data_IF_172499241562
#
_entry.id   IF_172499241562
#
_cell.length_a   1.000
_cell.length_b   1.000
_cell.length_c   1.000
_cell.angle_alpha   90.00
_cell.angle_beta   90.00
_cell.angle_gamma   90.00
#
_symmetry.space_group_name_H-M   'P 1'
#
loop_
_entity.id
_entity.type
_entity.pdbx_description
1 polymer ?
#
# COMPACT_ATOMS: atom_id res chain seq x y z
N UNK A 1 -7.92 18.64 -31.38
CA UNK A 1 -6.83 18.74 -30.79
C UNK A 1 -6.46 18.55 -29.27
N UNK A 2 -7.70 18.56 -28.40
CA UNK A 2 -7.50 18.22 -27.02
C UNK A 2 -7.87 16.75 -26.81
N UNK A 3 -8.30 15.80 -27.53
CA UNK A 3 -8.19 14.74 -27.52
C UNK A 3 -6.86 13.12 -28.08
N UNK A 4 -5.99 13.92 -28.96
CA UNK A 4 -5.32 12.90 -29.32
C UNK A 4 -4.19 13.17 -27.67
N UNK A 5 -3.95 14.12 -27.32
CA UNK A 5 -3.18 14.43 -26.04
C UNK A 5 -3.69 13.59 -25.31
N UNK A 6 -4.30 12.78 -24.92
CA UNK A 6 -5.01 11.76 -23.92
C UNK A 6 -4.66 10.35 -24.14
N UNK A 7 -4.28 10.37 -25.43
CA UNK A 7 -4.16 8.83 -25.99
C UNK A 7 -2.53 8.11 -26.42
N UNK A 8 -1.80 9.60 -26.13
CA UNK A 8 -0.49 9.62 -26.62
C UNK A 8 0.31 10.53 -25.27
N UNK A 9 -0.02 9.66 -24.06
CA UNK A 9 1.04 10.53 -23.07
C UNK A 9 2.72 11.02 -23.07
N UNK A 10 3.14 11.68 -23.37
CA UNK A 10 4.40 12.18 -23.20
C UNK A 10 4.90 11.95 -22.24
N UNK A 11 6.60 11.84 -21.81
CA UNK A 11 7.10 12.19 -20.42
C UNK A 11 6.38 13.07 -19.82
N UNK A 12 5.71 13.15 -18.64
CA UNK A 12 5.26 13.81 -17.41
C UNK A 12 5.68 14.59 -16.84
N UNK A 13 7.45 13.80 -16.36
CA UNK A 13 8.53 14.51 -16.21
C UNK A 13 8.66 14.69 -14.35
N UNK A 14 7.11 14.03 -14.04
CA UNK A 14 6.05 14.09 -12.74
C UNK A 14 6.77 13.55 -11.58
N UNK A 15 7.84 12.59 -12.00
CA UNK A 15 8.38 11.59 -11.36
C UNK A 15 10.20 12.13 -11.04
N UNK A 16 9.78 13.22 -9.81
CA UNK A 16 11.34 12.87 -9.44
C UNK A 16 11.85 12.17 -8.92
N UNK A 17 12.96 11.26 -9.30
CA UNK A 17 13.62 10.43 -8.80
C UNK A 17 14.69 10.52 -8.08
N UNK A 18 14.38 10.86 -6.63
CA UNK A 18 15.14 10.66 -5.83
C UNK A 18 16.05 9.68 -5.74
N UNK A 19 17.59 9.76 -6.35
CA UNK A 19 18.68 8.70 -6.29
C UNK A 19 18.42 7.81 -5.00
N UNK A 20 19.33 6.75 -5.47
CA UNK A 20 19.97 6.57 -4.00
C UNK A 20 21.16 7.33 -3.57
N UNK A 21 21.58 7.35 -2.23
CA UNK A 21 20.66 6.92 -0.98
C UNK A 21 18.98 7.50 -0.49
N UNK A 22 18.95 8.90 -0.78
CA UNK A 22 17.78 10.00 -0.45
C UNK A 22 17.07 9.07 -0.38
N UNK A 23 16.13 8.98 -1.89
CA UNK A 23 15.33 8.62 -2.04
C UNK A 23 14.66 7.30 -1.23
N UNK A 24 15.79 6.45 -1.15
CA UNK A 24 15.02 4.88 -0.25
C UNK A 24 15.34 5.44 1.27
N UNK A 25 15.90 6.24 1.74
CA UNK A 25 15.99 6.74 3.22
C UNK A 25 14.37 7.76 3.62
N UNK A 26 14.33 7.98 2.54
CA UNK A 26 12.65 9.06 2.75
C UNK A 26 11.54 7.68 2.53
N UNK A 27 11.79 7.08 1.81
CA UNK A 27 10.78 5.73 1.26
C UNK A 27 10.23 5.37 2.28
N UNK A 28 11.16 4.86 2.91
CA UNK A 28 11.22 3.80 4.34
C UNK A 28 10.92 4.60 5.12
N UNK A 29 11.28 5.81 5.61
CA UNK A 29 11.04 6.45 6.53
C UNK A 29 9.19 6.76 6.65
N UNK A 30 8.41 6.66 5.08
CA UNK A 30 7.34 7.08 4.80
C UNK A 30 6.12 5.66 5.36
N UNK A 31 6.51 4.64 5.09
CA UNK A 31 6.25 3.39 5.40
C UNK A 31 5.83 3.60 7.19
N UNK A 32 7.26 3.80 8.19
CA UNK A 32 7.20 3.87 9.49
C UNK A 32 6.41 4.98 10.25
N UNK A 33 6.42 6.02 9.52
CA UNK A 33 5.32 6.91 9.52
C UNK A 33 3.71 6.94 9.32
N UNK A 34 3.43 5.94 8.19
CA UNK A 34 2.22 5.94 7.85
C UNK A 34 1.55 4.42 9.00
N UNK A 35 2.54 3.43 9.43
CA UNK A 35 2.16 2.84 10.18
C UNK A 35 1.92 3.19 11.47
N UNK A 36 2.60 4.31 11.89
CA UNK A 36 2.29 4.97 12.88
C UNK A 36 0.77 5.86 13.19
N UNK A 37 0.93 6.81 11.76
CA UNK A 37 -0.68 7.07 11.81
C UNK A 37 -1.51 6.31 12.27
N UNK A 38 -1.62 5.13 11.17
CA UNK A 38 -2.53 4.00 11.12
C UNK A 38 -3.00 3.33 12.51
N UNK A 39 -1.73 3.06 13.28
CA UNK A 39 -1.94 2.47 14.72
C UNK A 39 -2.29 3.94 15.60
N UNK A 40 -1.93 5.41 15.45
CA UNK A 40 -2.94 6.15 15.96
C UNK A 40 -4.46 6.10 15.90
N UNK A 41 -4.80 6.30 14.54
CA UNK A 41 -5.94 6.20 13.96
C UNK A 41 -7.34 4.80 14.67
N UNK A 42 -6.11 3.76 14.36
CA UNK A 42 -6.66 2.71 15.03
C UNK A 42 -7.28 3.08 16.64
N UNK A 43 -6.36 3.03 17.47
CA UNK A 43 -6.34 3.71 18.50
C UNK A 43 -7.21 4.43 18.67
N UNK A 44 -7.73 5.57 18.14
CA UNK A 44 -8.43 6.27 18.42
C UNK A 44 -10.12 6.02 17.93
N UNK A 45 -9.73 4.99 16.85
CA UNK A 45 -11.88 4.92 16.34
C UNK A 45 -11.97 3.96 17.75
N UNK A 46 -11.22 3.01 18.52
CA UNK A 46 -11.28 1.96 19.59
C UNK A 46 -11.47 3.02 20.69
N UNK A 47 -11.40 3.83 20.81
CA UNK A 47 -11.27 4.68 22.28
C UNK A 47 -12.46 5.67 22.14
N UNK A 48 -12.67 6.35 21.09
CA UNK A 48 -14.05 7.16 20.47
C UNK A 48 -15.27 6.33 20.57
N UNK A 49 -15.36 4.69 20.82
CA UNK A 49 -16.43 3.54 20.57
C UNK A 49 -17.50 4.25 19.94
N UNK A 50 -16.84 4.27 18.14
CA UNK A 50 -17.43 4.28 17.58
C UNK A 50 -18.32 2.87 17.42
N UNK A 51 -19.17 2.61 16.80
CA UNK A 51 -20.07 1.67 16.86
C UNK A 51 -20.89 1.77 15.58
N UNK A 52 -20.89 0.79 14.41
CA UNK A 52 -20.93 0.29 12.91
C UNK A 52 -19.99 -0.43 11.98
N UNK A 53 -20.92 -1.02 11.29
CA UNK A 53 -19.84 -2.01 10.69
C UNK A 53 -18.68 -1.57 9.48
N UNK A 54 -18.98 -0.16 9.63
CA UNK A 54 -18.61 1.32 8.37
C UNK A 54 -16.96 1.33 9.02
N UNK A 55 -16.83 1.52 11.27
CA UNK A 55 -15.87 1.36 12.10
C UNK A 55 -14.65 0.41 12.04
N UNK A 56 -15.87 -0.76 12.12
CA UNK A 56 -15.25 -2.62 12.11
C UNK A 56 -14.64 -2.19 10.54
N UNK A 57 -14.80 -2.04 9.10
CA UNK A 57 -14.28 -2.12 7.99
C UNK A 57 -12.78 -0.97 8.50
N UNK A 58 -13.14 0.19 8.66
CA UNK A 58 -11.99 1.33 8.90
C UNK A 58 -10.84 0.36 9.78
N UNK A 59 -11.18 0.12 11.28
CA UNK A 59 -10.27 -0.30 11.61
C UNK A 59 -9.65 -1.69 11.20
N UNK A 60 -9.75 -2.63 10.04
CA UNK A 60 -9.49 -4.05 9.27
C UNK A 60 -8.74 -3.44 8.45
N UNK A 61 -8.96 -2.01 7.62
CA UNK A 61 -8.17 -1.59 7.11
C UNK A 61 -6.65 -0.69 7.19
N UNK A 62 -7.33 -0.23 8.75
CA UNK A 62 -5.53 0.07 9.81
C UNK A 62 -4.99 -0.86 9.58
N UNK A 63 -5.27 -2.02 10.00
CA UNK A 63 -4.26 -3.25 10.57
C UNK A 63 -3.99 -3.91 9.30
N UNK A 64 -4.25 -4.25 8.17
CA UNK A 64 -3.69 -4.72 7.24
C UNK A 64 -3.07 -3.96 6.40
N UNK A 65 -3.64 -2.34 5.95
CA UNK A 65 -2.50 -1.49 5.66
C UNK A 65 -1.10 -1.26 6.45
N UNK A 66 -1.27 -1.26 7.69
CA UNK A 66 -0.28 -1.58 8.73
C UNK A 66 0.65 -2.98 8.18
N UNK A 67 0.19 -4.15 8.13
CA UNK A 67 0.92 -5.29 7.76
C UNK A 67 1.49 -4.88 6.42
N UNK A 68 0.91 -4.29 5.54
CA UNK A 68 1.77 -4.31 4.18
C UNK A 68 2.57 -3.38 4.52
N UNK A 69 2.34 -2.03 4.92
CA UNK A 69 3.69 -1.27 4.84
C UNK A 69 4.64 -2.04 6.16
N UNK A 70 4.79 -3.01 6.75
CA UNK A 70 5.88 -3.69 7.73
C UNK A 70 6.20 -4.42 6.58
N UNK A 71 5.70 -5.13 5.51
CA UNK A 71 5.96 -6.14 4.62
C UNK A 71 6.46 -5.36 3.95
N UNK A 72 6.77 -4.25 3.20
CA UNK A 72 6.96 -3.39 2.02
C UNK A 72 8.63 -2.97 2.80
N UNK A 73 8.30 -2.01 3.95
CA UNK A 73 9.65 -1.68 4.54
C UNK A 73 10.49 -2.73 4.44
N UNK A 74 10.21 -4.16 5.11
CA UNK A 74 11.24 -5.31 4.73
C UNK A 74 11.80 -5.63 3.73
N UNK A 75 10.78 -5.73 2.54
CA UNK A 75 10.77 -5.78 1.55
C UNK A 75 12.04 -4.84 0.97
N UNK A 76 11.84 -3.62 1.20
CA UNK A 76 13.13 -2.55 0.81
C UNK A 76 14.40 -3.03 1.53
N UNK A 77 14.48 -2.90 2.86
CA UNK A 77 15.56 -3.71 3.41
C UNK A 77 16.25 -4.79 2.81
N UNK A 78 15.67 -5.84 2.64
CA UNK A 78 16.15 -7.40 2.06
C UNK A 78 16.55 -6.62 0.46
N UNK A 79 16.00 -5.77 -0.17
CA UNK A 79 16.59 -5.59 -1.45
C UNK A 79 17.80 -4.73 -1.64
N UNK A 80 18.53 -4.20 -0.39
CA UNK A 80 19.24 -3.53 -0.36
C UNK A 80 20.30 -4.18 -0.15
N UNK A 81 20.07 -5.57 0.69
CA UNK A 81 21.36 -6.56 1.01
C UNK A 81 21.07 -7.97 -0.34
N UNK A 82 20.39 -7.97 -1.22
CA UNK A 82 20.28 -8.34 -2.05
C UNK A 82 21.18 -8.43 -3.29
N UNK A 83 22.03 -9.44 -3.34
CA UNK A 83 23.15 -9.75 -4.46
C UNK A 83 22.37 -9.77 -5.97
N UNK A 84 22.93 -8.78 -6.20
CA UNK A 84 22.79 -8.19 -8.08
C UNK A 84 22.37 -9.48 -8.73
N UNK A 85 23.43 -10.42 -8.83
CA UNK A 85 23.47 -11.42 -8.86
C UNK A 85 22.65 -12.69 -9.28
N UNK A 86 21.69 -12.59 -7.39
CA UNK A 86 20.60 -13.36 -7.61
C UNK A 86 19.67 -13.06 -8.47
N UNK A 87 19.54 -11.80 -9.27
CA UNK A 87 18.39 -11.72 -10.01
C UNK A 87 19.02 -11.15 -11.77
N UNK A 88 18.23 -12.43 -12.09
CA UNK A 88 18.07 -12.47 -13.50
C UNK A 88 17.69 -11.02 -14.22
N UNK A 89 18.10 -10.22 -14.40
CA UNK A 89 17.20 -9.13 -15.25
C UNK A 89 17.41 -9.44 -16.40
N UNK A 90 16.20 -9.49 -17.12
CA UNK A 90 15.92 -9.45 -18.73
C UNK A 90 15.65 -8.17 -18.83
N UNK A 91 15.66 -7.63 -19.88
CA UNK A 91 14.96 -6.49 -20.62
C UNK A 91 13.34 -5.76 -20.96
N UNK A 92 12.80 -6.95 -19.99
CA UNK A 92 11.83 -6.68 -19.61
C UNK A 92 11.57 -6.80 -17.82
N UNK A 93 11.11 -5.88 -17.58
CA UNK A 93 10.71 -6.12 -15.84
C UNK A 93 10.19 -7.24 -15.47
N UNK A 94 9.09 -7.44 -15.92
CA UNK A 94 7.86 -8.03 -15.83
C UNK A 94 8.51 -9.94 -15.78
N UNK A 95 9.99 -9.97 -16.54
CA UNK A 95 10.37 -11.34 -16.75
C UNK A 95 11.60 -11.76 -15.72
N UNK A 96 11.61 -10.74 -14.48
CA UNK A 96 12.87 -10.53 -13.61
C UNK A 96 13.02 -12.03 -12.72
N UNK A 97 13.88 -12.88 -12.78
CA UNK A 97 14.09 -14.46 -12.11
C UNK A 97 14.87 -14.35 -11.13
N UNK A 98 14.87 -15.17 -9.86
CA UNK A 98 16.05 -15.20 -9.34
C UNK A 98 16.80 -16.96 -9.44
N UNK A 99 17.81 -16.60 -9.53
CA UNK A 99 18.98 -17.38 -10.09
C UNK A 99 19.04 -18.25 -8.71
N UNK A 100 19.21 -19.65 -8.90
CA UNK A 100 19.39 -20.70 -8.10
C UNK A 100 20.77 -20.88 -7.45
N UNK A 101 21.17 -20.95 -6.73
CA UNK A 101 20.72 -21.68 -5.06
C UNK A 101 20.05 -20.57 -4.20
N UNK A 102 18.56 -21.44 -3.98
CA UNK A 102 17.55 -20.49 -2.75
C UNK A 102 18.10 -20.48 -1.91
N UNK A 103 18.47 -18.78 -1.24
CA UNK A 103 18.54 -18.00 0.17
C UNK A 103 17.35 -17.94 0.79
N UNK A 104 17.72 -18.19 2.14
CA UNK A 104 16.48 -17.38 2.87
C UNK A 104 16.40 -15.84 2.90
N UNK A 105 17.45 -15.44 2.19
CA UNK A 105 17.09 -13.27 2.27
C UNK A 105 16.47 -13.72 0.59
N UNK A 106 16.70 -14.14 -0.44
CA UNK A 106 15.90 -14.68 -1.54
C UNK A 106 14.56 -14.73 -1.37
N UNK A 107 14.22 -15.83 -0.65
CA UNK A 107 13.06 -16.09 -0.53
C UNK A 107 12.12 -15.46 0.20
N UNK A 108 12.52 -14.52 1.49
CA UNK A 108 12.60 -12.92 1.81
C UNK A 108 11.71 -12.16 1.08
N UNK A 109 12.51 -11.87 0.07
CA UNK A 109 12.99 -10.79 -0.71
C UNK A 109 11.47 -10.91 -1.93
N UNK A 110 11.59 -12.47 -2.16
CA UNK A 110 10.10 -12.86 -3.08
C UNK A 110 9.06 -12.88 -2.37
N UNK A 111 8.75 -13.43 -1.66
CA UNK A 111 7.50 -13.13 -0.09
C UNK A 111 7.10 -11.52 -0.41
N UNK A 112 8.38 -10.98 -0.28
CA UNK A 112 7.46 -9.40 -0.05
C UNK A 112 7.04 -8.11 -0.96
N UNK A 113 7.19 -9.54 -1.96
CA UNK A 113 7.35 -8.74 -3.40
C UNK A 113 5.46 -9.30 -3.99
N UNK A 114 4.69 -9.72 -3.12
CA UNK A 114 3.36 -10.60 -3.09
C UNK A 114 2.39 -9.44 -2.14
N UNK A 115 3.14 -8.01 -3.11
CA UNK A 115 2.48 -6.87 -2.41
C UNK A 115 0.47 -6.64 -2.61
N UNK A 116 0.33 -7.57 -3.51
CA UNK A 116 -1.43 -7.41 -3.53
C UNK A 116 -2.01 -8.27 -2.35
N UNK A 117 -1.70 -9.01 -2.02
CA UNK A 117 -1.90 -10.22 -1.10
C UNK A 117 -2.45 -9.42 0.31
N UNK A 118 -1.98 -8.37 0.38
CA UNK A 118 -2.56 -7.44 1.77
C UNK A 118 -2.66 -6.03 1.40
N UNK A 119 -2.37 -5.36 0.31
CA UNK A 119 -2.67 -3.96 -0.05
C UNK A 119 -4.07 -4.26 -0.41
N UNK A 120 -4.56 -5.50 -1.44
CA UNK A 120 -6.04 -5.34 -1.88
C UNK A 120 -6.93 -5.27 -0.85
N UNK A 121 -6.66 -6.15 -0.10
CA UNK A 121 -7.87 -6.48 0.63
C UNK A 121 -8.32 -5.22 1.96
N UNK A 122 -6.56 -4.69 1.77
CA UNK A 122 -7.11 -3.02 2.51
C UNK A 122 -7.52 -2.25 2.57
N UNK A 123 -7.55 -1.92 0.89
CA UNK A 123 -8.12 -1.48 0.08
C UNK A 123 -9.50 -1.46 0.08
N UNK A 124 -10.21 -2.63 0.04
CA UNK A 124 -11.38 -3.29 -0.13
C UNK A 124 -12.15 -2.85 1.37
N UNK A 125 -11.50 -3.31 2.20
CA UNK A 125 -12.21 -2.50 3.75
C UNK A 125 -11.91 -1.43 3.88
N UNK A 126 -10.95 -0.69 2.98
CA UNK A 126 -11.68 0.76 3.30
C UNK A 126 -13.01 0.93 2.48
N UNK A 127 -13.02 0.92 1.11
CA UNK A 127 -13.91 1.07 0.64
C UNK A 127 -15.60 0.91 0.75
N UNK A 128 -15.56 -0.32 1.69
CA UNK A 128 -16.57 -1.08 2.63
C UNK A 128 -17.08 -0.35 3.68
N UNK A 129 -15.78 0.42 4.44
CA UNK A 129 -16.15 1.36 5.26
C UNK A 129 -16.74 2.63 4.33
N UNK A 130 -16.18 3.46 4.11
CA UNK A 130 -16.86 4.49 2.88
C UNK A 130 -18.05 4.40 2.71
N UNK A 131 -18.74 3.09 1.98
CA UNK A 131 -19.62 3.11 1.38
C UNK A 131 -20.87 2.75 2.57
N UNK A 132 -20.07 2.55 3.57
CA UNK A 132 -21.05 1.81 5.15
C UNK A 132 -21.17 3.71 5.83
N UNK A 133 -20.50 4.24 5.73
CA UNK A 133 -20.55 5.70 6.50
C UNK A 133 -21.58 6.71 5.39
N UNK A 134 -21.04 6.12 3.78
CA UNK A 134 -22.27 6.89 2.67
C UNK A 134 -23.44 6.96 3.30
N UNK A 135 -23.54 5.32 3.25
CA UNK A 135 -25.18 4.79 3.33
C UNK A 135 -26.21 5.00 4.81
N UNK A 136 -25.08 5.46 5.89
CA UNK A 136 -26.25 6.10 7.29
C UNK A 136 -25.96 7.30 7.12
N UNK A 137 -25.32 8.27 6.16
CA UNK A 137 -26.07 9.53 6.20
C UNK A 137 -27.08 9.71 4.71
N UNK A 138 -27.26 8.66 4.08
CA UNK A 138 -28.72 9.14 2.96
C UNK A 138 -29.38 8.11 3.70
N UNK A 139 -29.73 7.56 4.37
CA UNK A 139 -30.92 6.70 4.86
C UNK A 139 -31.01 7.98 6.55
N UNK A 140 -30.45 8.33 6.92
CA UNK A 140 -30.50 9.80 8.24
C UNK A 140 -31.49 10.56 7.42
N UNK A 141 -31.00 11.40 6.45
CA UNK A 141 -31.50 12.27 5.62
C UNK A 141 -32.53 12.18 5.26
N UNK A 142 -33.22 11.21 4.88
CA UNK A 142 -34.47 10.20 4.25
C UNK A 142 -35.46 10.10 5.55
N UNK A 143 -34.75 9.99 6.80
CA UNK A 143 -35.98 9.68 7.98
C UNK A 143 -36.34 11.15 8.28
N UNK A 144 -35.26 12.18 8.03
CA UNK A 144 -35.62 13.81 8.30
C UNK A 144 -36.69 14.60 7.94
N UNK A 145 -37.43 14.07 6.47
CA UNK A 145 -37.92 14.38 5.94
C UNK A 145 -39.75 14.31 5.91
N UNK A 146 -39.68 13.63 7.43
CA UNK A 146 -41.49 13.34 7.74
C UNK A 146 -41.45 13.89 8.74
#
# INVERSE_FOLDING_TARGET
MAVLALVLPDNALALQVHGEPEGLYVHQMAHLHYIFALGYFYWDIRRASFTGRGWRYLQMFCILMACWNTLAFIGHLVGVYLDPQALLQTDCYLQTRLVGPLTLHQYLYFITKLDHLMYVPALFCLFLGLRSFYRSVVTASAGSGK
#
